data_IF_627926040179
#
_entry.id   IF_627926040179
#
_cell.length_a   1.000
_cell.length_b   1.000
_cell.length_c   1.000
_cell.angle_alpha   90.00
_cell.angle_beta   90.00
_cell.angle_gamma   90.00
#
_symmetry.space_group_name_H-M   'P 1'
#
loop_
_entity.id
_entity.type
_entity.pdbx_description
1 polymer ?
#
# COMPACT_ATOMS: atom_id res chain seq x y z
N UNK A 1 -20.44 2.65 -2.78
CA UNK A 1 -21.15 1.72 -3.50
C UNK A 1 -19.73 0.72 -4.24
N UNK A 2 -19.35 2.19 -5.26
CA UNK A 2 -18.35 2.01 -5.97
C UNK A 2 -16.67 1.26 -5.67
N UNK A 3 -16.11 1.59 -4.40
CA UNK A 3 -15.18 1.09 -4.29
C UNK A 3 -15.41 -0.65 -3.76
N UNK A 4 -16.72 -0.81 -3.36
CA UNK A 4 -17.26 -2.26 -2.75
C UNK A 4 -17.08 -3.62 -3.65
N UNK A 5 -17.51 -3.07 -4.76
CA UNK A 5 -17.49 -3.23 -6.12
C UNK A 5 -16.45 -3.74 -7.02
N UNK A 6 -15.79 -3.23 -7.16
CA UNK A 6 -14.22 -3.15 -7.26
C UNK A 6 -13.40 -4.23 -6.44
N UNK A 7 -13.59 -4.32 -4.91
CA UNK A 7 -13.01 -5.00 -4.12
C UNK A 7 -13.20 -5.87 -4.07
N UNK A 8 -15.02 -6.33 -4.66
CA UNK A 8 -15.36 -7.82 -4.94
C UNK A 8 -15.20 -8.35 -6.11
N UNK A 9 -15.12 -7.64 -7.08
CA UNK A 9 -14.71 -7.94 -8.80
C UNK A 9 -13.07 -8.34 -8.23
N UNK A 10 -12.18 -7.86 -7.76
CA UNK A 10 -10.77 -8.25 -8.01
C UNK A 10 -10.45 -9.63 -7.02
N UNK A 11 -11.24 -9.82 -5.89
CA UNK A 11 -11.23 -11.11 -5.45
C UNK A 11 -11.57 -12.23 -6.14
N UNK A 12 -12.84 -11.94 -7.07
CA UNK A 12 -13.14 -13.04 -7.89
C UNK A 12 -12.38 -13.45 -9.05
N UNK A 13 -12.05 -12.08 -9.70
CA UNK A 13 -10.64 -12.41 -10.90
C UNK A 13 -9.63 -13.53 -10.46
N UNK A 14 -8.75 -12.82 -9.14
CA UNK A 14 -7.63 -13.68 -8.39
C UNK A 14 -8.45 -14.91 -8.09
N UNK A 15 -9.57 -15.46 -7.57
CA UNK A 15 -9.40 -16.41 -7.49
C UNK A 15 -10.27 -17.52 -8.47
N UNK A 16 -10.71 -16.46 -9.39
CA UNK A 16 -10.85 -17.93 -10.81
C UNK A 16 -9.09 -17.97 -11.41
N UNK A 17 -8.47 -17.10 -11.42
CA UNK A 17 -6.95 -17.82 -12.09
C UNK A 17 -6.02 -18.26 -11.30
N UNK A 18 -6.51 -18.32 -9.61
CA UNK A 18 -5.86 -19.25 -8.90
C UNK A 18 -6.80 -20.52 -9.24
N UNK A 19 -7.72 -20.80 -9.20
CA UNK A 19 -8.44 -22.33 -9.94
C UNK A 19 -7.86 -22.87 -11.19
N UNK A 20 -7.65 -21.54 -12.41
CA UNK A 20 -7.12 -22.03 -13.46
C UNK A 20 -5.74 -23.09 -12.83
N UNK A 21 -4.92 -21.79 -12.57
CA UNK A 21 -3.52 -22.82 -12.47
C UNK A 21 -3.55 -23.57 -10.75
N UNK A 22 -4.62 -24.34 -10.01
CA UNK A 22 -4.72 -25.40 -9.31
C UNK A 22 -5.11 -26.74 -10.36
N UNK A 23 -5.82 -26.38 -11.48
CA UNK A 23 -6.00 -27.16 -12.74
C UNK A 23 -5.04 -27.63 -13.20
N UNK A 24 -3.95 -26.59 -13.57
CA UNK A 24 -3.06 -26.62 -14.43
C UNK A 24 -1.86 -27.74 -13.74
N UNK A 25 -1.76 -27.55 -12.45
CA UNK A 25 -0.63 -27.89 -11.22
C UNK A 25 -1.47 -29.27 -10.89
N UNK A 26 -2.85 -29.57 -10.89
CA UNK A 26 -3.54 -31.14 -10.62
C UNK A 26 -3.52 -30.81 -8.97
N UNK A 27 -3.56 -29.80 -8.20
CA UNK A 27 -3.77 -29.46 -7.48
C UNK A 27 -5.33 -29.19 -6.91
N UNK A 28 -5.53 -29.98 -5.42
CA UNK A 28 -6.97 -29.58 -5.31
C UNK A 28 -7.85 -28.34 -5.19
N UNK A 29 -8.82 -27.81 -5.82
CA UNK A 29 -9.01 -26.48 -5.57
C UNK A 29 -9.93 -26.35 -4.28
N UNK A 30 -10.22 -27.17 -3.02
CA UNK A 30 -10.72 -27.02 -2.27
C UNK A 30 -10.65 -26.67 -1.18
N UNK A 31 -10.68 -25.66 -0.48
CA UNK A 31 -10.54 -24.82 0.80
C UNK A 31 -11.08 -25.81 2.01
N UNK A 32 -9.94 -26.91 2.46
CA UNK A 32 -10.02 -27.99 3.48
C UNK A 32 -10.29 -27.48 5.04
N UNK A 33 -11.61 -27.45 5.46
CA UNK A 33 -11.30 -27.12 6.90
C UNK A 33 -10.59 -27.91 7.59
N UNK A 34 -10.49 -27.01 8.84
CA UNK A 34 -9.41 -27.63 10.16
C UNK A 34 -11.02 -28.63 10.89
N UNK A 35 -10.78 -29.60 11.16
CA UNK A 35 -11.16 -30.42 11.75
C UNK A 35 -11.59 -29.94 13.08
N UNK A 36 -13.27 -29.60 13.82
CA UNK A 36 -13.00 -28.86 15.24
C UNK A 36 -12.37 -29.85 16.03
N UNK A 37 -12.14 -29.60 17.21
CA UNK A 37 -11.75 -30.40 18.11
C UNK A 37 -12.71 -30.32 19.15
N UNK A 38 -13.29 -31.72 19.46
CA UNK A 38 -14.38 -31.54 20.90
C UNK A 38 -13.54 -31.26 21.84
N UNK A 39 -14.11 -30.07 22.38
CA UNK A 39 -13.25 -29.78 23.77
C UNK A 39 -13.80 -30.94 24.47
N UNK A 40 -13.17 -31.14 25.34
CA UNK A 40 -13.70 -32.29 26.69
C UNK A 40 -13.82 -31.13 27.76
N UNK A 41 -15.31 -30.84 27.95
CA UNK A 41 -15.07 -30.04 29.50
C UNK A 41 -16.08 -30.53 30.41
N UNK A 42 -15.80 -30.90 31.76
CA UNK A 42 -16.08 -31.32 33.13
C UNK A 42 -17.32 -31.51 33.43
N UNK A 43 -18.06 -30.33 33.44
CA UNK A 43 -18.71 -29.98 33.35
C UNK A 43 -19.87 -28.39 33.17
N UNK A 44 -19.35 -28.24 32.27
CA UNK A 44 -19.86 -26.50 31.66
C UNK A 44 -20.54 -26.88 30.04
N UNK A 45 -21.56 -26.30 29.55
CA UNK A 45 -21.73 -25.93 27.96
C UNK A 45 -21.69 -24.67 27.60
N UNK A 46 -20.00 -24.73 27.95
CA UNK A 46 -19.50 -23.15 26.70
C UNK A 46 -19.44 -23.97 25.11
N UNK A 47 -21.11 -22.93 24.61
CA UNK A 47 -20.91 -22.71 23.05
C UNK A 47 -19.70 -21.87 23.43
N UNK A 48 -18.74 -22.15 22.51
CA UNK A 48 -17.54 -21.53 22.26
C UNK A 48 -18.14 -20.92 20.73
N UNK A 49 -19.01 -19.90 20.80
CA UNK A 49 -19.68 -18.84 19.58
C UNK A 49 -18.40 -18.11 18.74
N UNK A 50 -17.42 -18.69 19.32
CA UNK A 50 -15.92 -18.51 18.02
C UNK A 50 -16.44 -19.07 16.65
N UNK A 51 -17.51 -18.63 15.84
CA UNK A 51 -17.17 -18.58 14.47
C UNK A 51 -16.45 -18.21 13.80
N UNK A 52 -15.97 -19.45 13.87
CA UNK A 52 -14.70 -19.93 12.78
C UNK A 52 -14.84 -19.51 11.53
N UNK A 53 -13.98 -18.26 11.40
CA UNK A 53 -14.59 -17.82 9.85
C UNK A 53 -13.57 -18.72 8.99
N UNK A 54 -14.17 -19.53 8.23
CA UNK A 54 -13.42 -20.65 7.35
C UNK A 54 -12.66 -19.76 6.23
N UNK A 55 -11.99 -20.61 5.71
CA UNK A 55 -11.03 -20.39 5.37
C UNK A 55 -10.59 -19.67 4.05
N UNK A 56 -11.86 -20.05 3.46
CA UNK A 56 -12.38 -19.16 1.88
C UNK A 56 -12.39 -17.66 2.64
N UNK A 57 -13.30 -17.17 3.67
CA UNK A 57 -13.30 -15.90 4.33
C UNK A 57 -12.14 -15.39 5.11
N UNK A 58 -10.97 -16.02 5.57
CA UNK A 58 -9.90 -15.47 5.56
C UNK A 58 -8.94 -15.35 4.68
N UNK A 59 -8.74 -16.20 3.88
CA UNK A 59 -8.16 -16.02 2.26
C UNK A 59 -8.52 -14.89 1.37
N UNK A 60 -9.93 -14.27 1.40
CA UNK A 60 -10.72 -13.29 0.92
C UNK A 60 -10.04 -12.23 1.97
N UNK A 61 -9.96 -12.15 3.09
CA UNK A 61 -9.46 -11.09 3.93
C UNK A 61 -7.92 -10.86 3.98
N UNK A 62 -7.19 -11.54 3.62
CA UNK A 62 -5.93 -11.66 3.59
C UNK A 62 -5.89 -10.62 2.56
N UNK A 63 -6.12 -11.12 1.30
CA UNK A 63 -6.05 -11.08 -0.02
C UNK A 63 -6.46 -9.08 -0.26
N UNK A 64 -7.76 -8.92 0.31
CA UNK A 64 -8.04 -7.42 0.67
C UNK A 64 -7.03 -6.46 1.20
N UNK A 65 -6.76 -7.05 2.78
CA UNK A 65 -5.59 -6.70 4.15
C UNK A 65 -4.39 -6.05 2.72
N UNK A 66 -4.09 -7.41 2.25
CA UNK A 66 -2.61 -6.85 1.06
C UNK A 66 -2.96 -5.56 -0.14
N UNK A 67 -3.82 -5.70 -0.42
CA UNK A 67 -4.65 -4.60 -1.60
C UNK A 67 -4.85 -3.47 -1.03
N UNK A 68 -5.30 -3.79 -0.14
CA UNK A 68 -5.85 -1.88 1.01
C UNK A 68 -4.03 -1.58 1.20
N UNK A 69 -3.49 -2.48 1.76
CA UNK A 69 -2.06 -1.82 2.11
C UNK A 69 -1.23 -1.31 1.13
N UNK A 70 -1.26 -2.26 0.06
CA UNK A 70 -0.23 -1.68 -0.85
C UNK A 70 -1.47 -0.69 -1.79
N UNK A 71 -2.39 0.26 -1.88
CA UNK A 71 -2.86 1.19 -2.75
C UNK A 71 -2.45 2.27 -1.50
N UNK A 72 -2.50 2.17 0.08
CA UNK A 72 -2.27 3.44 0.98
C UNK A 72 -0.94 3.42 0.90
N UNK A 73 -0.15 2.48 0.22
CA UNK A 73 1.31 2.90 0.58
C UNK A 73 1.85 3.15 -0.96
N UNK A 74 1.03 3.40 -2.15
CA UNK A 74 1.10 3.61 -3.57
C UNK A 74 0.79 5.24 -3.55
N UNK A 75 -0.20 5.58 -3.17
CA UNK A 75 -0.50 6.96 -2.71
C UNK A 75 0.16 7.89 -2.07
N UNK A 76 0.81 6.93 -0.79
CA UNK A 76 1.66 7.93 0.13
C UNK A 76 2.93 8.28 -0.61
N UNK A 77 3.73 6.97 -1.92
CA UNK A 77 4.85 7.35 -2.42
C UNK A 77 4.33 8.77 -3.28
N UNK A 78 3.01 8.54 -3.63
CA UNK A 78 2.91 9.68 -4.80
C UNK A 78 3.16 11.46 -3.99
N UNK A 79 2.02 10.75 -3.25
CA UNK A 79 1.89 12.46 -2.59
C UNK A 79 3.56 12.82 -1.74
N UNK A 80 3.85 11.60 -1.59
CA UNK A 80 5.70 11.98 -0.90
C UNK A 80 6.49 12.91 -2.46
N UNK A 81 6.40 12.42 -3.49
CA UNK A 81 7.10 12.34 -4.37
C UNK A 81 6.41 13.66 -5.18
N UNK A 82 4.99 14.08 -4.87
CA UNK A 82 4.32 15.26 -4.98
C UNK A 82 5.32 16.62 -4.53
N UNK A 83 5.20 16.14 -2.90
CA UNK A 83 5.75 17.15 -1.84
C UNK A 83 7.28 17.65 -2.39
N UNK A 84 8.05 16.42 -2.74
CA UNK A 84 9.52 16.48 -3.01
C UNK A 84 9.77 17.87 -4.65
N UNK A 85 8.47 17.46 -5.60
CA UNK A 85 8.25 18.22 -6.74
C UNK A 85 8.04 19.58 -6.55
N UNK A 86 7.28 19.70 -5.20
CA UNK A 86 6.41 21.06 -4.98
C UNK A 86 7.46 22.19 -4.60
N UNK A 87 8.70 21.28 -3.88
CA UNK A 87 9.72 22.08 -3.30
C UNK A 87 10.88 22.26 -4.53
N UNK A 88 11.44 21.01 -5.33
CA UNK A 88 12.28 21.48 -5.96
C UNK A 88 12.36 21.57 -7.24
N UNK A 89 11.03 21.19 -7.59
CA UNK A 89 10.91 20.67 -8.79
C UNK A 89 10.90 22.03 -10.01
N UNK A 90 11.16 23.25 -9.78
CA UNK A 90 11.79 24.14 -10.68
C UNK A 90 13.51 23.89 -10.68
N UNK A 91 14.23 22.86 -10.35
CA UNK A 91 15.17 22.85 -10.17
C UNK A 91 15.50 21.54 -11.41
N UNK A 92 14.32 21.60 -12.23
CA UNK A 92 14.08 20.30 -13.01
C UNK A 92 14.50 20.46 -14.86
N UNK A 93 14.93 20.27 -15.24
CA UNK A 93 16.22 20.77 -16.67
C UNK A 93 14.97 21.75 -17.36
N UNK A 94 14.01 21.08 -17.26
CA UNK A 94 12.91 21.75 -17.98
C UNK A 94 12.79 23.15 -17.70
N UNK A 95 12.10 22.95 -16.57
CA UNK A 95 11.89 24.88 -15.77
C UNK A 95 12.64 25.59 -15.66
N UNK A 96 14.20 25.38 -15.31
CA UNK A 96 15.26 25.94 -15.42
C UNK A 96 15.94 26.75 -16.95
N UNK A 97 15.08 26.08 -17.59
CA UNK A 97 15.25 26.44 -19.30
C UNK A 97 14.37 27.65 -19.74
N UNK A 98 13.25 27.42 -19.04
CA UNK A 98 11.95 27.90 -19.12
C UNK A 98 11.36 29.39 -18.13
N UNK A 99 11.68 29.27 -16.83
CA UNK A 99 11.77 30.25 -15.90
C UNK A 99 12.65 31.13 -16.20
N UNK A 100 11.82 32.47 -15.76
CA UNK A 100 11.97 33.74 -15.74
C UNK A 100 13.26 33.87 -14.69
N UNK A 101 14.27 34.53 -14.87
CA UNK A 101 15.31 35.12 -13.69
C UNK A 101 14.70 35.69 -12.19
N UNK A 102 13.57 36.17 -12.22
CA UNK A 102 12.63 36.90 -11.22
C UNK A 102 12.38 35.83 -10.40
N UNK A 103 11.25 34.31 -11.27
CA UNK A 103 10.84 33.50 -10.37
C UNK A 103 11.79 32.51 -9.39
N UNK A 104 12.35 32.32 -10.64
CA UNK A 104 13.81 31.21 -10.41
C UNK A 104 14.38 31.93 -8.88
N UNK A 105 14.41 33.02 -8.82
CA UNK A 105 15.50 33.93 -7.55
C UNK A 105 14.14 33.80 -6.20
N UNK A 106 13.08 33.88 -6.35
CA UNK A 106 12.02 33.68 -5.73
C UNK A 106 11.75 32.50 -5.18
N UNK A 107 11.75 31.53 -5.87
CA UNK A 107 11.65 29.98 -5.29
C UNK A 107 13.27 29.39 -5.12
N UNK A 108 14.29 30.06 -5.44
CA UNK A 108 15.67 29.81 -4.59
C UNK A 108 15.55 30.65 -2.90
N UNK A 109 15.36 31.65 -3.01
CA UNK A 109 15.27 32.50 -1.93
C UNK A 109 13.98 31.15 -0.72
N UNK A 110 12.74 31.00 -1.36
CA UNK A 110 12.17 29.94 -0.96
C UNK A 110 12.71 28.96 -0.18
N UNK A 111 13.38 28.16 -0.95
CA UNK A 111 14.55 26.82 -0.58
C UNK A 111 15.26 27.42 0.10
N UNK A 112 16.00 28.61 -0.28
CA UNK A 112 17.46 28.86 0.90
C UNK A 112 16.60 28.91 2.28
N UNK A 113 15.42 29.75 2.45
CA UNK A 113 15.10 30.01 3.65
C UNK A 113 14.41 28.68 4.56
N UNK A 114 13.81 27.74 3.51
CA UNK A 114 13.25 26.30 4.41
C UNK A 114 14.43 25.53 4.88
N UNK A 115 15.45 25.92 4.20
CA UNK A 115 16.51 24.19 4.35
C UNK A 115 17.49 25.67 5.23
N UNK A 116 17.47 26.96 5.80
CA UNK A 116 18.39 27.52 5.99
C UNK A 116 19.83 26.83 6.92
N UNK A 117 19.18 25.81 7.71
CA UNK A 117 20.17 25.12 9.22
C UNK A 117 21.00 24.14 7.94
N UNK A 118 20.67 24.02 6.77
CA UNK A 118 21.24 22.64 6.02
C UNK A 118 22.01 23.14 4.66
N UNK A 119 21.98 24.44 4.84
CA UNK A 119 22.37 25.41 3.53
C UNK A 119 23.45 26.35 4.03
N UNK A 120 23.59 26.78 5.71
CA UNK A 120 24.40 27.51 6.16
C UNK A 120 25.70 26.72 7.00
N UNK A 121 25.54 25.69 7.01
CA UNK A 121 26.54 24.44 7.22
C UNK A 121 28.08 24.65 6.31
N UNK A 122 28.62 25.48 6.62
CA UNK A 122 29.99 25.51 6.25
C UNK A 122 31.24 24.54 5.80
N UNK A 123 30.77 23.05 5.39
CA UNK A 123 31.11 22.19 5.22
C UNK A 123 31.15 21.97 4.06
N UNK A 124 30.97 23.30 2.85
CA UNK A 124 31.12 22.65 1.37
C UNK A 124 32.59 23.09 1.42
N UNK A 125 33.56 22.50 1.67
CA UNK A 125 34.96 22.28 1.63
C UNK A 125 34.82 21.34 0.60
N UNK A 126 34.41 21.11 -0.30
CA UNK A 126 35.24 20.70 -1.91
C UNK A 126 36.42 19.93 -1.33
N UNK A 127 36.78 18.66 -0.90
CA UNK A 127 37.80 17.68 -0.57
C UNK A 127 38.62 17.35 -2.04
#
# INVERSE_FOLDING_TARGET
MIVEVHRSSIVNEVLEEAKQSCLALNVDQSFKEVRKRKKKFFDEKCEDESSEISRHKKFKFALLQVNDRIETELERRFQSMQKVNEIFGFLSPKQLTTLDNKTLGEEATTLANLYRDDLDKKDYRLK
#
